data_IF_211721094260
#
_entry.id   IF_211721094260
#
_cell.length_a   1.000
_cell.length_b   1.000
_cell.length_c   1.000
_cell.angle_alpha   90.00
_cell.angle_beta   90.00
_cell.angle_gamma   90.00
#
_symmetry.space_group_name_H-M   'P 1'
#
loop_
_entity.id
_entity.type
_entity.pdbx_description
1 polymer ?
#
# COMPACT_ATOMS: atom_id res chain seq x y z
N UNK A 1 -7.57 -53.19 9.37
CA UNK A 1 -8.74 -51.82 9.07
C UNK A 1 -6.91 -50.73 8.82
N UNK A 2 -6.93 -50.21 7.72
CA UNK A 2 -5.68 -49.19 7.46
C UNK A 2 -6.02 -48.05 7.95
N UNK A 3 -5.47 -47.32 8.70
CA UNK A 3 -5.47 -45.64 9.21
C UNK A 3 -4.35 -45.55 8.16
N UNK A 4 -5.08 -44.17 7.18
CA UNK A 4 -4.36 -43.69 6.68
C UNK A 4 -4.16 -42.34 7.29
N UNK A 5 -3.46 -41.16 7.57
CA UNK A 5 -2.97 -39.85 8.18
C UNK A 5 -3.70 -38.97 7.23
N UNK A 6 -4.54 -38.24 7.67
CA UNK A 6 -5.38 -36.45 7.20
C UNK A 6 -4.25 -35.71 7.46
N UNK A 7 -3.35 -35.50 6.44
CA UNK A 7 -2.44 -34.69 5.96
C UNK A 7 -3.30 -33.15 6.24
N UNK A 8 -3.27 -32.50 7.50
CA UNK A 8 -4.25 -31.31 7.99
C UNK A 8 -2.70 -30.65 7.59
N UNK A 9 -2.94 -30.14 5.97
CA UNK A 9 -2.59 -28.45 5.68
C UNK A 9 -2.80 -27.74 6.54
N UNK A 10 -2.20 -27.30 7.14
CA UNK A 10 -2.22 -25.94 8.39
C UNK A 10 -1.82 -24.80 6.95
N UNK A 11 -2.74 -24.51 6.09
CA UNK A 11 -2.84 -22.93 6.00
C UNK A 11 -2.98 -21.43 6.78
N UNK A 12 -1.30 -21.55 6.97
CA UNK A 12 -1.25 -20.17 8.00
C UNK A 12 -1.62 -19.24 7.14
N UNK A 13 -2.93 -18.55 7.34
CA UNK A 13 -3.15 -17.54 7.31
C UNK A 13 -2.74 -16.21 8.08
N UNK A 14 -1.54 -15.59 7.94
CA UNK A 14 -1.59 -14.81 8.38
C UNK A 14 -2.49 -13.97 8.81
N UNK A 15 -3.16 -13.70 9.64
CA UNK A 15 -4.46 -12.65 10.03
C UNK A 15 -3.06 -11.85 11.43
N UNK A 16 -2.75 -10.71 10.02
CA UNK A 16 -2.18 -9.74 11.25
C UNK A 16 -3.08 -9.18 12.13
N UNK A 17 -2.87 -8.74 13.07
CA UNK A 17 -4.35 -8.27 14.17
C UNK A 17 -4.09 -6.78 14.32
N UNK A 18 -4.44 -6.09 13.20
CA UNK A 18 -4.69 -4.64 13.10
C UNK A 18 -5.52 -4.18 11.75
N UNK A 19 -6.42 -4.90 11.30
CA UNK A 19 -7.30 -4.90 9.94
C UNK A 19 -6.16 -4.13 8.61
N UNK A 20 -5.31 -4.42 8.99
CA UNK A 20 -3.81 -3.40 7.59
C UNK A 20 -3.78 -4.82 7.15
N UNK A 21 -4.07 -3.95 5.29
CA UNK A 21 -3.58 -4.65 4.45
C UNK A 21 -2.31 -4.97 4.10
N UNK A 22 -1.61 -6.08 4.57
CA UNK A 22 -0.93 -6.21 4.01
C UNK A 22 -0.41 -6.81 2.78
N UNK A 23 0.21 -6.29 1.34
CA UNK A 23 0.20 -6.67 0.25
C UNK A 23 0.96 -8.34 0.03
N UNK A 24 0.24 -9.50 -0.42
CA UNK A 24 1.23 -10.55 -0.70
C UNK A 24 1.72 -10.03 -2.26
N UNK A 25 3.08 -10.06 -1.92
CA UNK A 25 3.61 -9.49 -3.27
C UNK A 25 3.86 -10.41 -4.64
N UNK A 26 2.66 -9.24 -5.50
CA UNK A 26 2.57 -9.68 -6.75
C UNK A 26 3.90 -10.24 -7.40
N UNK A 27 3.92 -11.48 -7.52
CA UNK A 27 5.09 -12.01 -8.71
C UNK A 27 4.87 -11.06 -9.92
N UNK A 28 5.46 -10.68 -10.51
CA UNK A 28 6.08 -10.58 -12.02
C UNK A 28 6.36 -9.34 -12.32
N UNK A 29 7.67 -9.29 -13.22
CA UNK A 29 8.36 -8.70 -13.77
C UNK A 29 8.57 -7.12 -13.68
N UNK A 30 9.89 -7.06 -13.47
CA UNK A 30 10.30 -5.55 -13.52
C UNK A 30 11.28 -4.85 -14.85
N UNK A 31 9.71 -4.93 -15.40
CA UNK A 31 9.55 -3.84 -16.86
C UNK A 31 8.95 -3.12 -16.83
N UNK A 32 7.95 -2.80 -16.29
CA UNK A 32 7.28 -1.49 -16.86
C UNK A 32 7.57 -0.20 -15.86
N UNK A 33 7.44 0.64 -16.93
CA UNK A 33 7.68 2.20 -16.10
C UNK A 33 6.71 2.62 -15.38
N UNK A 34 5.38 1.85 -15.25
CA UNK A 34 4.12 2.24 -14.32
C UNK A 34 3.41 0.98 -14.07
N UNK A 35 3.05 0.29 -12.99
CA UNK A 35 2.37 -0.36 -12.20
C UNK A 35 0.61 0.44 -12.62
N UNK A 36 -0.15 -0.55 -13.05
CA UNK A 36 -1.98 -0.48 -12.83
C UNK A 36 -2.73 -1.62 -13.17
N UNK A 37 -3.88 -1.80 -12.68
CA UNK A 37 -4.68 -2.64 -13.18
C UNK A 37 -5.21 -2.13 -14.20
N UNK A 38 -5.91 -3.69 -14.85
CA UNK A 38 -7.04 -3.34 -15.55
C UNK A 38 -8.40 -2.55 -15.39
N UNK A 39 -8.73 -2.27 -14.41
CA UNK A 39 -9.80 -1.09 -13.98
C UNK A 39 -9.16 0.45 -14.49
N UNK A 40 -7.63 0.30 -14.31
CA UNK A 40 -6.67 1.66 -14.33
C UNK A 40 -6.20 1.88 -15.96
N UNK A 41 -6.34 0.91 -16.75
CA UNK A 41 -5.29 0.57 -17.90
C UNK A 41 -6.14 1.49 -18.75
N UNK A 42 -7.39 1.76 -18.80
CA UNK A 42 -8.30 2.79 -20.14
C UNK A 42 -7.58 4.27 -20.47
N UNK A 43 -6.41 4.07 -19.64
CA UNK A 43 -5.92 5.83 -20.06
C UNK A 43 -4.17 5.54 -19.03
N UNK A 44 -3.67 6.08 -19.91
CA UNK A 44 -2.09 5.79 -19.50
C UNK A 44 -1.67 7.16 -18.12
N UNK A 45 -2.84 8.01 -17.80
CA UNK A 45 -2.86 8.51 -17.29
C UNK A 45 -3.54 8.20 -15.81
N UNK A 46 -4.09 7.63 -15.73
CA UNK A 46 -4.65 6.77 -14.87
C UNK A 46 -3.70 5.32 -14.04
N UNK A 47 -3.22 5.02 -15.36
CA UNK A 47 -2.35 4.31 -14.85
C UNK A 47 -0.81 4.54 -14.22
N UNK A 48 -0.44 6.12 -14.56
CA UNK A 48 0.32 6.91 -13.81
C UNK A 48 0.39 7.61 -12.32
N UNK A 49 -0.83 7.09 -11.83
CA UNK A 49 -1.18 7.69 -10.41
C UNK A 49 -0.66 6.37 -9.60
N UNK A 50 -0.08 7.27 -8.31
CA UNK A 50 0.07 6.37 -6.82
C UNK A 50 -0.86 5.53 -6.46
N UNK A 51 -2.18 5.98 -6.50
CA UNK A 51 -3.61 5.03 -6.22
C UNK A 51 -3.24 3.92 -7.23
N UNK A 52 -3.03 3.92 -8.54
CA UNK A 52 -3.34 2.52 -9.57
C UNK A 52 -1.98 1.72 -8.90
N UNK A 53 -0.70 2.11 -8.42
CA UNK A 53 0.33 1.63 -8.35
C UNK A 53 0.37 0.85 -7.26
N UNK A 54 0.00 0.82 -5.71
CA UNK A 54 -0.59 0.46 -4.65
C UNK A 54 -1.83 -0.65 -5.39
N UNK A 55 -2.99 -0.03 -5.83
CA UNK A 55 -4.03 -1.33 -6.19
C UNK A 55 -3.38 -2.79 -7.40
N UNK A 56 -2.27 -2.17 -7.97
CA UNK A 56 -1.61 -3.50 -8.69
C UNK A 56 -0.94 -4.39 -7.67
N UNK A 57 -0.10 -3.19 -6.48
CA UNK A 57 0.93 -4.31 -5.51
C UNK A 57 0.47 -4.88 -4.22
N UNK A 58 -1.08 -4.69 -4.83
CA UNK A 58 -1.91 -4.84 -3.42
C UNK A 58 -3.38 -4.98 -4.16
N UNK A 59 -3.29 -6.38 -4.52
CA UNK A 59 -4.54 -6.52 -5.90
C UNK A 59 -5.78 -7.58 -4.68
N UNK A 60 -6.18 -6.59 -3.37
CA UNK A 60 -7.30 -7.37 -2.68
C UNK A 60 -8.55 -6.95 -2.71
N UNK A 61 -9.88 -7.36 -3.34
CA UNK A 61 -10.81 -7.05 -3.89
C UNK A 61 -11.00 -5.40 -3.14
N UNK A 62 -11.50 -5.44 -1.94
CA UNK A 62 -11.72 -3.90 -1.58
C UNK A 62 -10.65 -2.67 -1.33
N UNK A 63 -9.53 -2.84 -2.46
CA UNK A 63 -8.59 -1.91 -2.13
C UNK A 63 -8.40 -1.45 -3.91
N UNK A 64 -9.54 -1.92 -5.07
CA UNK A 64 -9.61 -1.66 -5.61
C UNK A 64 -10.10 -0.25 -5.87
N UNK A 65 -11.05 0.17 -5.13
CA UNK A 65 -11.79 1.64 -5.41
C UNK A 65 -10.90 2.18 -4.01
N UNK A 66 -10.52 3.46 -4.80
CA UNK A 66 -10.15 4.56 -3.35
C UNK A 66 -11.49 5.08 -2.41
N UNK A 67 -12.50 4.81 -3.10
CA UNK A 67 -13.67 5.64 -2.68
C UNK A 67 -14.19 4.46 -1.45
N UNK A 68 -13.62 3.25 -1.22
CA UNK A 68 -13.60 2.23 0.27
C UNK A 68 -12.74 2.72 1.09
N UNK A 69 -11.43 3.26 0.79
CA UNK A 69 -10.52 3.29 1.44
C UNK A 69 -10.66 4.01 3.03
N UNK A 70 -10.49 3.55 3.64
CA UNK A 70 -10.41 4.01 5.25
C UNK A 70 -9.43 4.33 5.54
N UNK A 71 -9.12 5.56 6.79
CA UNK A 71 -8.26 5.76 7.57
C UNK A 71 -7.79 4.58 8.43
N UNK A 72 -6.89 4.16 8.68
CA UNK A 72 -5.85 3.14 9.98
C UNK A 72 -5.33 3.85 10.83
N UNK A 73 -4.02 2.78 10.74
CA UNK A 73 -3.00 3.77 12.24
C UNK A 73 -2.30 4.66 11.74
N UNK A 74 -1.55 5.13 12.44
CA UNK A 74 -0.64 6.84 12.02
C UNK A 74 0.37 6.27 11.81
N UNK A 75 1.20 6.01 10.62
CA UNK A 75 2.32 5.53 10.48
C UNK A 75 3.47 5.85 11.31
N UNK A 76 3.67 7.22 11.02
CA UNK A 76 4.97 7.73 12.28
C UNK A 76 5.05 7.39 13.38
N UNK A 77 3.49 7.29 14.24
CA UNK A 77 3.52 7.01 15.26
C UNK A 77 3.78 5.48 15.70
N UNK A 78 3.94 4.37 14.38
CA UNK A 78 3.62 2.87 14.64
C UNK A 78 4.16 2.48 13.52
N UNK A 79 5.81 3.04 13.71
CA UNK A 79 7.05 2.37 12.56
C UNK A 79 7.49 1.10 12.42
N UNK A 80 7.18 0.56 14.15
CA UNK A 80 7.38 -0.99 14.73
C UNK A 80 6.98 -1.77 14.30
N UNK A 81 5.40 -1.43 13.96
CA UNK A 81 4.43 -2.17 14.69
C UNK A 81 3.28 -2.70 12.93
N UNK A 82 4.05 -1.63 12.31
CA UNK A 82 3.20 -1.89 10.69
C UNK A 82 4.35 -2.64 9.81
N UNK A 83 3.66 -3.85 8.98
CA UNK A 83 4.46 -4.63 8.49
C UNK A 83 4.76 -4.29 7.38
N UNK A 84 5.86 -4.42 6.23
CA UNK A 84 6.60 -3.92 5.54
C UNK A 84 5.16 -4.58 4.46
N UNK A 85 5.45 -3.56 3.67
CA UNK A 85 4.61 -4.21 2.14
C UNK A 85 3.11 -3.65 2.45
N UNK A 86 2.76 -2.77 3.48
CA UNK A 86 1.16 -1.98 4.12
C UNK A 86 1.12 -1.38 2.86
N UNK A 87 -0.36 -1.52 2.22
CA UNK A 87 -0.98 0.15 1.55
C UNK A 87 -1.16 1.33 3.14
N UNK A 88 -0.79 2.12 2.58
CA UNK A 88 -0.71 3.32 2.97
C UNK A 88 -1.31 4.80 2.34
N UNK A 89 -1.87 5.51 2.73
CA UNK A 89 -2.40 6.76 1.81
C UNK A 89 -2.42 8.00 2.73
N UNK A 90 -2.47 9.10 2.10
CA UNK A 90 -2.78 10.52 2.69
C UNK A 90 -3.94 10.28 3.16
N UNK A 91 -4.67 10.80 4.84
CA UNK A 91 -5.97 10.88 5.19
C UNK A 91 -6.15 12.34 5.98
N UNK A 92 -6.17 13.89 5.06
CA UNK A 92 -5.90 14.78 5.85
C UNK A 92 -7.23 15.00 6.64
N UNK A 93 -8.31 15.42 5.91
CA UNK A 93 -9.92 14.90 6.53
C UNK A 93 -10.56 13.99 6.73
N UNK A 94 -9.82 12.84 7.09
CA UNK A 94 -10.38 11.45 7.18
C UNK A 94 -10.75 10.50 5.58
N UNK A 95 -11.11 10.87 4.95
CA UNK A 95 -11.28 10.54 3.68
C UNK A 95 -9.59 10.43 2.88
N UNK A 96 -9.22 9.21 1.68
CA UNK A 96 -7.96 9.64 1.19
C UNK A 96 -8.02 10.59 0.35
N UNK A 97 -6.85 11.64 0.55
CA UNK A 97 -7.15 12.78 -0.27
C UNK A 97 -4.95 13.03 -0.57
N UNK A 98 -4.77 13.22 -1.56
CA UNK A 98 -3.38 13.60 -2.02
C UNK A 98 -2.37 12.19 -2.26
N UNK A 99 -1.74 11.00 -1.86
CA UNK A 99 -0.96 10.01 -1.95
C UNK A 99 -1.28 8.95 -1.24
N UNK A 100 -0.89 7.58 -2.57
CA UNK A 100 -0.96 6.45 -1.94
C UNK A 100 0.24 5.65 -2.12
N UNK A 101 0.92 4.57 -1.29
CA UNK A 101 2.10 4.19 -1.37
C UNK A 101 2.32 3.07 -0.49
N UNK A 102 3.26 2.28 -0.96
CA UNK A 102 3.09 0.88 -0.28
C UNK A 102 4.45 1.25 0.77
N UNK A 103 4.30 0.57 1.93
CA UNK A 103 5.01 0.97 3.19
C UNK A 103 6.47 -0.05 3.27
N UNK A 104 7.63 0.86 3.03
CA UNK A 104 8.59 -0.12 3.39
C UNK A 104 9.20 0.02 4.96
N UNK A 105 9.70 1.09 5.49
CA UNK A 105 10.16 0.97 6.96
C UNK A 105 9.77 2.91 6.78
N UNK A 106 9.82 3.16 8.59
CA UNK A 106 10.12 4.41 8.86
C UNK A 106 10.49 4.86 10.24
N UNK A 107 11.66 6.12 10.16
CA UNK A 107 12.26 6.44 11.14
C UNK A 107 11.94 7.50 11.70
N UNK A 108 12.02 8.41 12.58
CA UNK A 108 10.92 9.35 13.43
C UNK A 108 10.81 10.21 13.04
N UNK A 109 11.19 11.03 11.71
CA UNK A 109 10.99 12.00 11.16
C UNK A 109 10.53 11.75 9.33
N UNK A 110 10.12 10.41 8.59
CA UNK A 110 10.63 9.91 7.86
C UNK A 110 9.72 8.50 7.54
N UNK A 111 9.21 8.42 6.10
CA UNK A 111 8.72 7.18 6.06
C UNK A 111 9.18 6.42 4.56
N UNK A 112 9.76 5.93 4.55
CA UNK A 112 10.43 4.69 3.03
C UNK A 112 9.49 4.23 2.54
N UNK A 113 8.97 4.60 1.55
CA UNK A 113 7.66 3.79 0.83
C UNK A 113 8.03 3.08 -0.77
N UNK A 114 7.71 2.13 -1.12
CA UNK A 114 7.54 2.21 -2.85
C UNK A 114 6.26 3.05 -3.69
N UNK A 115 6.42 3.79 -4.17
CA UNK A 115 5.30 4.67 -4.85
C UNK A 115 5.49 4.76 -6.43
N UNK A 116 4.41 5.62 -7.09
CA UNK A 116 5.05 6.41 -8.45
C UNK A 116 3.78 7.50 -8.44
N UNK A 117 3.93 8.03 -9.19
CA UNK A 117 2.99 9.17 -9.63
C UNK A 117 3.30 9.53 -11.46
N UNK A 118 2.34 10.63 -11.77
CA UNK A 118 2.48 11.33 -13.26
C UNK A 118 4.14 11.94 -13.51
N UNK A 119 4.74 11.58 -13.94
CA UNK A 119 6.14 11.85 -14.28
C UNK A 119 7.21 11.27 -12.98
N UNK A 120 7.09 10.40 -12.11
CA UNK A 120 7.89 9.54 -11.57
C UNK A 120 7.41 7.63 -11.86
N UNK A 121 8.32 6.73 -11.97
CA UNK A 121 7.95 5.78 -12.33
C UNK A 121 8.19 4.95 -10.77
N UNK A 122 7.85 3.70 -11.00
CA UNK A 122 7.71 3.10 -9.85
C UNK A 122 9.25 2.76 -9.29
N UNK A 123 9.01 2.75 -7.76
CA UNK A 123 10.50 2.98 -7.04
C UNK A 123 10.38 3.60 -5.64
N UNK A 124 11.35 3.09 -4.86
CA UNK A 124 11.29 3.44 -3.68
C UNK A 124 11.77 4.90 -3.40
N UNK A 125 11.52 5.63 -2.40
CA UNK A 125 11.82 7.33 -2.04
C UNK A 125 11.53 7.29 -0.40
N UNK A 126 12.38 8.24 -0.39
CA UNK A 126 12.03 8.34 1.44
C UNK A 126 11.03 10.08 1.59
N UNK A 127 10.31 9.97 2.35
CA UNK A 127 8.89 11.04 2.19
C UNK A 127 9.25 12.05 3.49
N UNK A 128 10.02 13.11 3.19
CA UNK A 128 10.29 14.06 4.54
C UNK A 128 9.14 15.11 4.53
N UNK A 129 9.32 15.54 6.19
CA UNK A 129 8.54 16.44 5.77
C UNK A 129 8.58 17.79 5.41
N UNK A 130 8.54 17.53 4.46
CA UNK A 130 8.54 19.29 3.15
C UNK A 130 7.34 20.04 3.30
N UNK A 131 8.16 21.43 3.74
CA UNK A 131 6.98 21.91 3.75
C UNK A 131 5.81 22.24 2.92
N UNK A 132 4.42 22.39 2.55
CA UNK A 132 3.53 22.53 2.17
C UNK A 132 2.50 21.73 0.83
N UNK A 133 3.31 20.35 1.37
CA UNK A 133 2.60 19.46 0.46
C UNK A 133 2.38 18.17 0.89
N UNK A 134 0.67 18.02 1.39
CA UNK A 134 0.17 16.94 1.87
C UNK A 134 1.15 15.23 1.55
N UNK A 135 0.96 15.70 0.33
CA UNK A 135 1.68 14.22 -0.62
C UNK A 135 3.22 14.01 -0.40
N UNK A 136 3.44 15.04 0.46
CA UNK A 136 4.96 15.01 0.84
C UNK A 136 5.04 15.12 2.73
N UNK A 137 4.38 14.87 2.99
CA UNK A 137 4.62 15.47 4.45
C UNK A 137 3.95 13.89 5.05
N UNK A 138 4.82 13.46 5.87
CA UNK A 138 4.21 11.54 6.47
C UNK A 138 3.72 11.72 7.92
N UNK A 139 3.24 13.17 8.28
CA UNK A 139 2.34 13.08 9.65
C UNK A 139 0.86 12.74 8.96
N UNK A 140 0.41 12.90 7.42
CA UNK A 140 -0.85 12.70 6.53
C UNK A 140 -1.12 11.42 6.48
N UNK A 141 0.11 10.61 6.74
CA UNK A 141 -0.04 8.71 5.97
C UNK A 141 -0.49 7.82 7.02
N UNK A 142 -1.56 7.19 6.65
CA UNK A 142 -2.04 6.07 7.60
C UNK A 142 -1.85 5.01 6.64
N UNK A 143 -2.10 3.58 7.46
CA UNK A 143 -2.48 2.65 6.97
C UNK A 143 -3.67 2.29 6.36
N UNK A 144 -4.24 2.30 5.08
CA UNK A 144 -5.54 1.65 4.23
C UNK A 144 -6.43 0.38 4.64
N UNK A 145 -7.00 0.29 5.07
CA UNK A 145 -7.89 -0.23 5.81
C UNK A 145 -9.29 -0.12 5.25
N UNK A 146 -10.10 -1.26 4.95
CA UNK A 146 -11.31 -1.69 3.92
C UNK A 146 -12.69 -2.08 4.58
#
# INVERSE_FOLDING_TARGET
MKFLPILAIVLIVHYSDAGTLSCSSSSSSAASRYYCTPADNTSTSACSQCAAGVKYWCPTNPLLSTRSWKKGIKVLDNCNSIPRYTAIATFPNGGYSGHAAVFISCSGTSIQVYDQWNGKTWGSRNIWNTAGSISNNPNYFYTVIV
#
